data_IF_281454467552
#
_entry.id   IF_281454467552
#
_cell.length_a   1.000
_cell.length_b   1.000
_cell.length_c   1.000
_cell.angle_alpha   90.00
_cell.angle_beta   90.00
_cell.angle_gamma   90.00
#
_symmetry.space_group_name_H-M   'P 1'
#
loop_
_entity.id
_entity.type
_entity.pdbx_description
1 polymer ?
#
# COMPACT_ATOMS: atom_id res chain seq x y z
N UNK A 1 -1.51 -31.09 50.43
CA UNK A 1 -2.85 -32.23 50.02
C UNK A 1 -4.12 -31.29 50.52
N UNK A 2 -4.28 -30.24 50.78
CA UNK A 2 -5.25 -29.25 50.75
C UNK A 2 -6.13 -28.94 49.17
N UNK A 3 -5.18 -28.34 48.50
CA UNK A 3 -5.43 -27.74 47.70
C UNK A 3 -5.55 -29.16 46.12
N UNK A 4 -5.42 -30.44 46.25
CA UNK A 4 -5.70 -31.50 45.42
C UNK A 4 -6.86 -31.71 46.20
N UNK A 5 -7.61 -31.92 47.29
CA UNK A 5 -8.99 -31.88 47.80
C UNK A 5 -10.21 -30.96 47.21
N UNK A 6 -9.50 -29.93 47.02
CA UNK A 6 -10.32 -28.39 46.91
C UNK A 6 -10.48 -28.78 44.88
N UNK A 7 -9.51 -29.26 44.00
CA UNK A 7 -9.80 -29.55 42.57
C UNK A 7 -10.96 -30.68 42.81
N UNK A 8 -10.50 -32.07 43.57
CA UNK A 8 -11.87 -33.15 43.24
C UNK A 8 -13.02 -32.59 43.45
N UNK A 9 -13.47 -31.37 43.90
CA UNK A 9 -14.93 -31.08 44.08
C UNK A 9 -15.43 -30.06 43.23
N UNK A 10 -14.34 -29.72 42.44
CA UNK A 10 -14.60 -28.88 41.37
C UNK A 10 -15.58 -29.50 40.08
N UNK A 11 -16.71 -29.63 39.50
CA UNK A 11 -17.22 -30.00 38.43
C UNK A 11 -16.04 -30.01 37.18
N UNK A 12 -15.88 -30.96 36.34
CA UNK A 12 -14.73 -31.29 34.99
C UNK A 12 -14.98 -30.22 34.34
N UNK A 13 -16.13 -29.72 33.91
CA UNK A 13 -16.57 -28.84 32.83
C UNK A 13 -15.96 -26.95 33.37
N UNK A 14 -16.46 -26.60 34.95
CA UNK A 14 -15.69 -25.33 35.42
C UNK A 14 -14.16 -25.60 35.34
N UNK A 15 -13.66 -27.04 35.29
CA UNK A 15 -12.28 -26.99 35.57
C UNK A 15 -11.73 -26.87 34.10
N UNK A 16 -12.34 -27.35 32.93
CA UNK A 16 -12.34 -27.32 31.72
C UNK A 16 -12.21 -25.71 31.14
N UNK A 17 -13.82 -25.20 31.50
CA UNK A 17 -13.66 -23.67 31.14
C UNK A 17 -12.67 -22.54 31.53
N UNK A 18 -11.92 -23.04 32.75
CA UNK A 18 -11.28 -22.08 33.43
C UNK A 18 -9.81 -22.22 32.68
N UNK A 19 -9.59 -23.43 32.22
CA UNK A 19 -8.34 -24.15 31.46
C UNK A 19 -8.32 -23.19 30.12
N UNK A 20 -9.36 -23.14 29.38
CA UNK A 20 -9.30 -22.51 28.05
C UNK A 20 -9.39 -21.19 28.07
N UNK A 21 -10.50 -20.39 29.26
CA UNK A 21 -10.15 -18.95 29.77
C UNK A 21 -8.93 -18.43 29.97
N UNK A 22 -7.81 -19.63 30.69
CA UNK A 22 -6.18 -19.09 31.10
C UNK A 22 -5.58 -19.13 29.55
N UNK A 23 -5.69 -20.02 28.81
CA UNK A 23 -5.18 -20.20 27.57
C UNK A 23 -5.72 -18.91 26.46
N UNK A 24 -6.72 -18.50 26.91
CA UNK A 24 -7.39 -17.09 25.79
C UNK A 24 -6.82 -15.75 26.16
N UNK A 25 -6.28 -15.97 27.77
CA UNK A 25 -6.00 -15.01 28.58
C UNK A 25 -4.06 -14.82 28.27
N UNK A 26 -3.64 -15.68 28.19
CA UNK A 26 -1.83 -15.71 27.30
C UNK A 26 -2.06 -15.69 26.32
N UNK A 27 -2.87 -15.51 25.50
CA UNK A 27 -2.87 -14.97 24.11
C UNK A 27 -3.23 -13.97 23.74
N UNK A 28 -4.19 -13.06 24.87
CA UNK A 28 -4.43 -11.76 24.70
C UNK A 28 -3.51 -10.99 25.37
N UNK A 29 -3.04 -11.46 26.61
CA UNK A 29 -1.73 -10.71 27.03
C UNK A 29 -0.19 -10.47 26.51
N UNK A 30 0.11 -11.76 26.27
CA UNK A 30 1.42 -11.66 25.20
C UNK A 30 1.12 -11.20 23.96
N UNK A 31 -0.18 -11.32 23.15
CA UNK A 31 0.13 -10.47 22.04
C UNK A 31 -0.28 -9.06 22.04
N UNK A 32 -1.18 -8.25 23.14
CA UNK A 32 -0.63 -6.85 23.52
C UNK A 32 1.04 -6.71 23.91
N UNK A 33 1.15 -7.36 24.79
CA UNK A 33 2.63 -7.28 25.24
C UNK A 33 3.85 -7.14 23.89
N UNK A 34 3.27 -8.24 23.24
CA UNK A 34 3.99 -7.97 21.84
C UNK A 34 3.78 -6.45 20.53
N UNK A 35 2.74 -6.23 21.25
CA UNK A 35 2.24 -5.31 20.34
C UNK A 35 2.53 -3.98 20.68
N UNK A 36 2.88 -3.72 22.01
CA UNK A 36 3.57 -2.48 22.37
C UNK A 36 4.89 -2.69 22.40
N UNK A 37 5.67 -3.64 22.82
CA UNK A 37 6.96 -4.01 21.87
C UNK A 37 7.17 -3.43 20.64
N UNK A 38 6.37 -3.81 19.95
CA UNK A 38 6.09 -3.58 18.20
C UNK A 38 6.56 -2.00 17.75
N UNK A 39 5.38 -1.38 18.76
CA UNK A 39 5.34 0.12 18.30
C UNK A 39 6.43 0.75 19.10
N UNK A 40 6.57 0.79 20.20
CA UNK A 40 7.74 1.54 20.50
C UNK A 40 8.92 1.39 20.10
N UNK A 41 9.43 0.45 19.57
CA UNK A 41 10.64 0.12 19.21
C UNK A 41 10.75 0.37 17.48
N UNK A 42 9.62 0.77 16.95
CA UNK A 42 9.33 0.97 15.44
C UNK A 42 9.33 -0.77 14.64
N UNK A 43 9.42 -1.60 15.37
CA UNK A 43 9.28 -2.74 14.19
C UNK A 43 10.76 -3.45 15.07
N UNK A 44 12.27 -2.78 15.41
CA UNK A 44 13.39 -3.42 15.22
C UNK A 44 13.47 -4.18 15.92
N UNK A 45 12.49 -5.07 16.87
CA UNK A 45 12.76 -6.04 17.17
C UNK A 45 11.74 -7.49 17.09
N UNK A 46 11.71 -7.40 15.98
CA UNK A 46 10.62 -8.15 14.89
C UNK A 46 11.58 -8.31 13.67
N UNK A 47 11.13 -9.12 12.72
CA UNK A 47 11.51 -9.26 11.12
C UNK A 47 10.30 -9.75 10.99
N UNK A 48 9.72 -8.77 10.17
CA UNK A 48 8.38 -9.04 9.39
C UNK A 48 8.56 -9.53 8.05
N UNK A 49 7.80 -11.10 7.69
CA UNK A 49 7.85 -11.34 5.96
C UNK A 49 7.14 -10.11 5.29
N UNK A 50 8.03 -9.49 3.96
CA UNK A 50 7.35 -8.06 3.24
C UNK A 50 6.36 -7.55 3.35
N UNK A 51 5.51 -8.80 2.97
CA UNK A 51 3.74 -9.07 2.59
C UNK A 51 3.00 -7.62 4.18
N UNK A 52 3.72 -8.19 5.26
CA UNK A 52 2.64 -7.28 6.18
C UNK A 52 3.09 -5.88 6.75
N UNK A 53 4.28 -5.47 6.14
CA UNK A 53 4.79 -4.32 5.92
C UNK A 53 4.24 -3.33 4.87
N UNK A 54 4.50 -4.10 3.49
CA UNK A 54 4.18 -3.28 2.72
C UNK A 54 2.34 -3.02 2.66
N UNK A 55 1.38 -3.83 3.07
CA UNK A 55 -0.06 -3.78 3.26
C UNK A 55 -0.32 -2.77 4.29
N UNK A 56 0.19 -2.20 5.53
CA UNK A 56 0.53 -0.93 6.40
C UNK A 56 0.94 0.19 5.94
N UNK A 57 2.08 0.25 5.02
CA UNK A 57 2.19 1.16 4.34
C UNK A 57 1.34 1.82 3.31
N UNK A 58 0.52 0.89 2.50
CA UNK A 58 -0.33 0.93 1.75
C UNK A 58 -1.41 1.21 2.06
N UNK A 59 -2.04 0.91 3.20
CA UNK A 59 -3.36 1.46 3.49
C UNK A 59 -3.29 3.46 4.10
N UNK A 60 -1.81 3.18 4.57
CA UNK A 60 -1.63 5.01 4.52
C UNK A 60 -1.51 5.58 3.52
N UNK A 61 -0.85 5.16 2.39
CA UNK A 61 -0.55 5.73 1.00
C UNK A 61 -2.38 6.03 0.55
N UNK A 62 -2.69 4.99 0.59
CA UNK A 62 -4.51 5.35 0.29
C UNK A 62 -4.91 6.41 0.82
N UNK A 63 -4.49 6.24 2.58
CA UNK A 63 -5.65 7.22 3.25
C UNK A 63 -4.94 8.73 3.16
N UNK A 64 -3.95 8.68 2.76
CA UNK A 64 -3.03 9.94 2.50
C UNK A 64 -3.34 11.04 1.30
N UNK A 65 -3.33 9.94 0.22
CA UNK A 65 -3.61 10.47 -1.42
C UNK A 65 -5.08 10.35 -1.91
N UNK A 66 -6.03 9.88 -0.27
CA UNK A 66 -7.54 9.90 -0.56
C UNK A 66 -8.05 9.34 -1.82
N UNK A 67 -7.40 8.09 -2.59
CA UNK A 67 -7.66 7.40 -3.49
C UNK A 67 -8.77 6.33 -2.44
N UNK A 68 -10.24 6.19 -3.75
CA UNK A 68 -11.71 5.78 -3.05
C UNK A 68 -11.22 4.05 -3.67
N UNK A 69 -11.19 3.46 -5.27
CA UNK A 69 -10.81 2.26 -5.27
C UNK A 69 -9.55 2.04 -4.88
N UNK A 70 -9.14 0.73 -4.49
CA UNK A 70 -7.71 -0.06 -4.13
C UNK A 70 -7.94 -1.17 -4.83
N UNK A 71 -7.31 -1.55 -6.38
CA UNK A 71 -7.48 -2.95 -6.65
C UNK A 71 -5.90 -3.51 -6.99
N UNK A 72 -6.05 -5.08 -7.01
CA UNK A 72 -4.80 -5.76 -6.80
C UNK A 72 -3.57 -4.88 -7.89
N UNK A 73 -3.78 -4.58 -9.24
CA UNK A 73 -3.06 -4.20 -9.77
C UNK A 73 -2.52 -2.34 -9.35
N UNK A 74 -3.17 -1.43 -8.61
CA UNK A 74 -2.59 -0.77 -8.42
C UNK A 74 -1.93 -0.81 -7.19
N UNK A 75 -1.98 -2.03 -6.38
CA UNK A 75 -1.43 -2.25 -5.69
C UNK A 75 0.30 -2.73 -5.82
N UNK A 76 -0.13 -3.84 -6.87
CA UNK A 76 1.47 -4.10 -7.30
C UNK A 76 2.22 -2.44 -7.62
N UNK A 77 1.63 -1.91 -8.67
CA UNK A 77 2.16 -0.50 -9.45
C UNK A 77 3.05 0.00 -7.60
N UNK A 78 2.44 0.06 -6.72
CA UNK A 78 2.82 1.23 -5.61
C UNK A 78 3.99 0.31 -4.46
N UNK A 79 4.27 -0.63 -4.96
CA UNK A 79 5.09 -2.01 -4.23
C UNK A 79 6.06 -1.82 -5.22
N UNK A 80 5.95 -1.62 -6.68
CA UNK A 80 7.08 -2.19 -7.62
C UNK A 80 7.93 -0.64 -7.45
N UNK A 81 7.22 0.94 -7.40
CA UNK A 81 7.82 2.13 -6.94
C UNK A 81 8.60 1.77 -5.63
N UNK A 82 8.02 1.41 -4.46
CA UNK A 82 8.62 1.04 -3.27
C UNK A 82 9.55 -0.03 -3.51
N UNK A 83 10.22 -0.91 -4.22
CA UNK A 83 11.24 -1.53 -4.14
C UNK A 83 12.23 -1.14 -5.40
N UNK A 84 11.49 -0.41 -6.28
CA UNK A 84 12.56 -0.03 -7.43
C UNK A 84 13.15 1.52 -6.27
N UNK A 85 12.97 1.99 -5.41
CA UNK A 85 13.63 3.19 -4.54
C UNK A 85 13.37 4.54 -4.89
N UNK A 86 11.80 4.39 -6.08
CA UNK A 86 11.90 5.85 -6.67
C UNK A 86 11.09 6.56 -5.47
N UNK A 87 10.83 6.48 -4.35
CA UNK A 87 10.65 7.48 -3.05
C UNK A 87 11.97 8.43 -2.03
N UNK A 88 13.03 7.48 -2.89
CA UNK A 88 14.58 8.42 -2.96
C UNK A 88 14.79 9.51 -4.08
N UNK A 89 14.01 9.47 -5.38
CA UNK A 89 14.47 10.81 -6.10
C UNK A 89 14.32 12.04 -5.57
N UNK A 90 15.11 12.80 -5.96
CA UNK A 90 15.28 14.12 -5.73
C UNK A 90 14.16 15.15 -6.12
N UNK A 91 13.15 14.98 -5.09
CA UNK A 91 11.65 15.77 -5.88
C UNK A 91 11.59 17.52 -5.51
N UNK A 92 11.57 18.35 -6.19
CA UNK A 92 11.63 19.52 -5.60
C UNK A 92 10.33 20.35 -5.89
N UNK A 93 9.76 21.25 -5.28
CA UNK A 93 8.27 22.05 -5.26
C UNK A 93 8.96 23.03 -5.76
N UNK A 94 7.82 23.57 -6.86
CA UNK A 94 8.62 25.01 -7.50
C UNK A 94 6.82 25.67 -7.90
N UNK A 95 6.28 26.77 -7.20
CA UNK A 95 5.30 27.76 -7.37
C UNK A 95 5.50 28.33 -8.52
N UNK A 96 4.53 28.14 -9.48
CA UNK A 96 4.40 28.49 -10.94
C UNK A 96 2.89 29.19 -11.15
N UNK A 97 2.35 30.29 -11.64
CA UNK A 97 1.12 30.77 -11.42
C UNK A 97 -0.01 30.18 -10.56
N UNK A 98 0.71 30.97 -9.00
CA UNK A 98 -0.40 30.54 -7.95
C UNK A 98 -0.40 28.95 -7.90
N UNK A 99 0.14 28.09 -8.39
CA UNK A 99 0.12 26.56 -8.43
C UNK A 99 1.43 25.87 -7.90
N UNK A 100 1.82 25.30 -7.08
CA UNK A 100 2.72 24.30 -6.47
C UNK A 100 2.57 22.89 -7.87
N UNK A 101 3.59 22.95 -7.80
CA UNK A 101 4.21 21.53 -9.03
C UNK A 101 5.31 20.86 -8.25
N UNK A 102 5.41 19.71 -8.38
CA UNK A 102 6.42 18.84 -8.20
C UNK A 102 7.45 18.44 -9.11
N UNK A 103 8.72 18.50 -8.95
CA UNK A 103 9.23 18.61 -9.98
C UNK A 103 10.28 16.95 -9.97
N UNK A 104 11.42 16.50 -10.80
CA UNK A 104 11.91 15.10 -11.02
C UNK A 104 13.28 16.39 -12.34
N UNK A 105 14.29 16.88 -11.51
CA UNK A 105 15.06 17.42 -12.50
C UNK A 105 16.26 16.74 -12.79
N UNK A 106 16.35 15.29 -12.25
CA UNK A 106 17.44 14.16 -12.73
C UNK A 106 17.55 13.38 -13.71
N UNK A 107 16.12 13.11 -13.94
CA UNK A 107 15.20 12.02 -14.87
C UNK A 107 14.06 12.22 -15.17
N UNK A 108 13.46 11.89 -16.31
CA UNK A 108 12.37 11.47 -16.52
C UNK A 108 11.65 10.62 -16.00
N UNK A 109 10.31 10.55 -15.58
CA UNK A 109 9.31 9.88 -14.27
C UNK A 109 9.45 8.12 -14.79
N UNK A 110 9.46 7.99 -15.98
CA UNK A 110 9.41 6.77 -16.50
C UNK A 110 8.55 5.56 -16.46
N UNK A 111 8.32 4.32 -16.43
CA UNK A 111 7.71 3.84 -16.94
C UNK A 111 6.54 3.13 -15.65
N UNK A 112 7.06 2.74 -14.42
CA UNK A 112 6.70 2.78 -13.23
C UNK A 112 5.81 3.75 -12.56
N UNK A 113 5.69 5.02 -13.23
CA UNK A 113 5.10 6.18 -12.50
C UNK A 113 4.18 6.67 -13.89
N UNK A 114 4.63 6.38 -15.04
CA UNK A 114 3.63 6.24 -16.14
C UNK A 114 2.09 5.29 -15.86
N UNK A 115 2.96 3.97 -15.25
CA UNK A 115 1.82 2.95 -14.67
C UNK A 115 0.66 3.44 -13.88
N UNK A 116 1.57 3.64 -12.76
CA UNK A 116 1.28 4.76 -11.44
C UNK A 116 -0.30 5.32 -12.11
N UNK A 117 0.37 6.79 -12.80
CA UNK A 117 -0.50 7.31 -13.15
C UNK A 117 -2.07 6.82 -14.15
N UNK A 118 -1.83 6.23 -15.34
CA UNK A 118 -2.68 5.56 -15.55
C UNK A 118 -3.69 4.91 -15.08
N UNK A 119 -2.90 3.76 -14.00
CA UNK A 119 -4.17 3.26 -13.39
C UNK A 119 -4.77 4.47 -12.40
N UNK A 120 -3.95 5.60 -12.18
CA UNK A 120 -4.86 6.14 -11.30
C UNK A 120 -5.89 7.16 -11.87
N UNK A 121 -5.92 7.27 -13.72
CA UNK A 121 -6.84 8.07 -14.00
C UNK A 121 -7.75 6.93 -14.78
N UNK A 122 -7.57 5.65 -14.55
CA UNK A 122 -8.56 4.86 -14.81
C UNK A 122 -9.56 4.57 -13.73
N UNK A 123 -9.44 4.78 -12.87
CA UNK A 123 -10.18 4.92 -11.80
C UNK A 123 -11.01 5.79 -11.40
N UNK A 124 -10.46 7.37 -12.02
CA UNK A 124 -11.30 8.24 -12.22
C UNK A 124 -12.48 7.95 -12.80
N UNK A 125 -12.18 6.61 -14.01
CA UNK A 125 -12.95 6.87 -14.84
C UNK A 125 -12.74 7.70 -16.02
N UNK A 126 -11.09 8.06 -16.64
CA UNK A 126 -10.92 9.08 -17.47
C UNK A 126 -10.95 7.61 -18.90
N UNK A 127 -10.88 8.08 -19.60
CA UNK A 127 -10.69 7.11 -20.70
C UNK A 127 -10.09 7.80 -22.01
N UNK A 128 -9.87 9.32 -22.11
CA UNK A 128 -9.62 10.05 -23.10
C UNK A 128 -8.64 11.09 -22.89
N UNK A 129 -7.84 11.81 -23.73
CA UNK A 129 -6.86 12.89 -23.26
C UNK A 129 -7.27 13.89 -24.54
N UNK A 130 -6.92 15.00 -24.51
CA UNK A 130 -6.83 15.69 -25.43
C UNK A 130 -6.19 16.78 -24.98
N UNK A 131 -4.81 17.25 -26.04
CA UNK A 131 -3.51 18.43 -25.91
C UNK A 131 -4.35 19.62 -26.44
N UNK A 132 -4.09 20.61 -25.22
CA UNK A 132 -4.88 21.66 -25.40
C UNK A 132 -3.65 22.96 -26.26
N UNK A 133 -3.03 22.64 -25.58
CA UNK A 133 -1.76 23.78 -25.77
C UNK A 133 -0.35 22.98 -25.52
N UNK A 134 0.95 22.95 -26.12
CA UNK A 134 1.85 22.86 -25.89
C UNK A 134 2.75 23.84 -25.76
N UNK A 135 3.71 24.25 -24.96
CA UNK A 135 4.95 25.09 -25.00
C UNK A 135 5.99 25.54 -24.58
N UNK A 136 6.60 25.90 -25.32
CA UNK A 136 8.18 25.71 -24.60
C UNK A 136 8.69 26.46 -23.07
N UNK A 137 9.01 25.85 -22.33
CA UNK A 137 9.29 26.28 -21.09
C UNK A 137 10.91 26.01 -20.70
N UNK A 138 11.45 26.75 -19.73
CA UNK A 138 13.19 26.39 -19.58
C UNK A 138 12.37 26.04 -18.00
N UNK A 139 12.19 25.29 -17.59
CA UNK A 139 12.41 25.10 -16.23
C UNK A 139 13.78 24.59 -15.48
N UNK A 140 14.50 25.42 -15.01
CA UNK A 140 16.27 25.00 -14.23
C UNK A 140 17.11 25.07 -15.33
N UNK A 141 16.90 25.80 -16.27
CA UNK A 141 17.98 26.22 -16.94
C UNK A 141 18.99 24.96 -17.39
N UNK A 142 18.56 23.93 -17.62
CA UNK A 142 19.26 22.65 -17.84
C UNK A 142 18.37 21.89 -18.65
N UNK A 143 17.42 21.85 -18.59
CA UNK A 143 16.74 21.14 -19.89
C UNK A 143 15.75 21.79 -20.64
N UNK A 144 15.90 21.71 -22.34
CA UNK A 144 14.35 21.97 -22.96
C UNK A 144 13.06 21.09 -22.74
N UNK A 145 12.27 21.84 -22.12
CA UNK A 145 11.37 21.39 -21.38
C UNK A 145 9.81 21.90 -22.31
N UNK A 146 8.77 21.00 -22.30
CA UNK A 146 7.43 21.76 -22.71
C UNK A 146 6.59 21.73 -22.07
N UNK A 147 5.77 22.73 -21.51
CA UNK A 147 4.36 22.77 -20.93
C UNK A 147 3.95 22.26 -21.85
N UNK A 148 3.11 20.99 -21.52
CA UNK A 148 1.81 19.80 -21.87
C UNK A 148 0.53 20.45 -21.13
N UNK A 149 -0.85 20.98 -21.69
CA UNK A 149 -1.54 21.15 -21.10
C UNK A 149 -2.80 20.10 -21.83
N UNK A 150 -3.10 19.37 -20.58
CA UNK A 150 -4.15 18.15 -21.23
C UNK A 150 -5.17 18.07 -20.72
N UNK A 151 -6.31 18.59 -21.43
CA UNK A 151 -7.89 17.92 -20.73
C UNK A 151 -7.77 16.58 -20.94
N UNK A 152 -8.69 16.08 -19.82
CA UNK A 152 -9.35 14.44 -19.54
C UNK A 152 -10.02 14.08 -19.53
N UNK A 153 -11.00 13.04 -20.08
CA UNK A 153 -12.24 13.10 -20.85
C UNK A 153 -12.82 11.52 -19.94
N UNK A 154 -14.37 11.43 -20.11
CA UNK A 154 -14.70 9.89 -19.56
C UNK A 154 -15.72 9.62 -21.11
N UNK A 155 -15.66 9.05 -21.38
CA UNK A 155 -16.49 8.54 -22.35
C UNK A 155 -18.52 7.97 -21.88
N UNK A 156 -19.34 8.86 -22.06
CA UNK A 156 -20.76 9.12 -21.98
C UNK A 156 -21.40 7.77 -22.77
N UNK A 157 -21.38 6.73 -22.29
CA UNK A 157 -21.48 4.93 -22.60
C UNK A 157 -21.03 4.25 -22.17
N UNK A 158 -21.11 2.91 -22.26
CA UNK A 158 -20.45 1.34 -22.32
C UNK A 158 -20.28 1.56 -23.58
N UNK A 159 -19.11 1.70 -24.45
CA UNK A 159 -18.37 0.86 -25.67
C UNK A 159 -18.28 -0.87 -25.68
N UNK A 160 -19.55 -1.07 -26.17
CA UNK A 160 -19.91 -2.74 -26.23
C UNK A 160 -17.98 -3.58 -26.57
N UNK A 161 -17.26 -3.30 -27.15
CA UNK A 161 -16.05 -3.46 -27.67
C UNK A 161 -14.77 -2.62 -26.86
N UNK A 162 -14.11 -3.10 -26.09
CA UNK A 162 -13.13 -1.98 -25.23
C UNK A 162 -12.09 -2.11 -26.01
N UNK A 163 -11.89 -1.19 -26.90
CA UNK A 163 -10.87 -0.70 -28.04
C UNK A 163 -11.15 0.65 -27.76
N UNK A 164 -10.51 1.51 -27.41
CA UNK A 164 -10.48 2.76 -27.17
C UNK A 164 -9.95 3.35 -28.25
N UNK A 165 -11.29 3.79 -29.31
CA UNK A 165 -10.67 4.34 -30.67
C UNK A 165 -10.35 6.07 -30.65
N UNK A 166 -9.73 6.48 -31.64
CA UNK A 166 -9.54 7.84 -31.56
C UNK A 166 -10.70 8.55 -31.96
N UNK A 167 -11.24 9.78 -31.35
CA UNK A 167 -12.37 10.05 -31.97
C UNK A 167 -11.80 11.89 -32.44
N UNK A 168 -12.29 12.47 -33.70
CA UNK A 168 -11.74 13.09 -34.62
C UNK A 168 -13.23 14.40 -34.09
N UNK A 169 -12.92 15.32 -33.18
CA UNK A 169 -13.48 16.54 -33.07
C UNK A 169 -15.16 15.91 -32.18
N UNK A 170 -15.05 14.76 -31.88
CA UNK A 170 -16.74 14.50 -31.20
C UNK A 170 -16.54 14.71 -29.52
N UNK A 171 -16.87 15.74 -29.75
CA UNK A 171 -17.17 16.33 -28.00
C UNK A 171 -18.35 15.47 -27.52
N UNK A 172 -19.59 15.33 -27.82
CA UNK A 172 -20.68 15.05 -27.63
C UNK A 172 -20.57 13.81 -26.99
N UNK A 173 -20.08 12.88 -27.11
CA UNK A 173 -19.41 11.35 -26.73
C UNK A 173 -18.35 11.39 -25.28
N UNK A 174 -18.66 12.61 -24.98
CA UNK A 174 -16.79 12.40 -23.93
C UNK A 174 -17.33 13.97 -23.67
N UNK A 175 -17.05 13.43 -22.20
CA UNK A 175 -16.98 14.53 -20.60
C UNK A 175 -16.24 14.69 -20.50
N UNK A 176 -15.66 16.01 -20.18
CA UNK A 176 -14.91 16.48 -19.54
C UNK A 176 -14.77 16.64 -18.08
N UNK A 177 -13.65 15.82 -17.80
CA UNK A 177 -13.36 15.67 -15.84
C UNK A 177 -12.26 16.44 -15.70
N UNK A 178 -11.08 16.45 -16.00
CA UNK A 178 -10.59 17.36 -15.21
C UNK A 178 -9.49 18.12 -16.49
N UNK A 179 -8.21 19.07 -16.58
CA UNK A 179 -7.05 19.39 -16.61
C UNK A 179 -5.91 20.00 -16.17
N UNK A 180 -5.02 18.88 -16.79
CA UNK A 180 -3.92 18.66 -15.83
C UNK A 180 -2.54 19.42 -16.63
N UNK A 181 -1.69 19.96 -15.90
CA UNK A 181 -0.41 20.29 -16.65
C UNK A 181 0.82 19.89 -16.54
N UNK A 182 1.55 19.53 -17.43
CA UNK A 182 2.59 18.97 -17.47
C UNK A 182 4.18 19.31 -18.30
N UNK A 183 5.10 18.86 -17.41
CA UNK A 183 6.23 19.19 -18.56
C UNK A 183 7.03 17.93 -18.91
N UNK A 184 7.19 18.00 -20.33
CA UNK A 184 7.33 16.82 -20.72
C UNK A 184 9.28 17.22 -21.56
N UNK A 185 9.92 16.41 -21.25
CA UNK A 185 10.70 16.09 -22.15
C UNK A 185 10.72 16.03 -23.71
N UNK A 186 11.50 16.28 -24.75
CA UNK A 186 11.39 15.69 -25.84
C UNK A 186 10.07 16.01 -26.54
N UNK A 187 9.18 16.74 -26.29
CA UNK A 187 7.66 16.64 -26.48
C UNK A 187 7.51 16.81 -28.70
N UNK A 188 8.28 17.66 -29.25
CA UNK A 188 8.32 17.49 -30.67
C UNK A 188 8.61 16.72 -30.96
N UNK A 189 9.66 15.52 -31.22
CA UNK A 189 9.60 14.83 -31.27
C UNK A 189 8.39 13.00 -31.02
N UNK A 190 7.76 13.28 -29.56
CA UNK A 190 6.98 12.75 -29.12
C UNK A 190 5.40 13.24 -30.16
N UNK A 191 5.41 14.21 -30.28
CA UNK A 191 4.55 14.79 -31.22
C UNK A 191 4.37 14.48 -32.76
N UNK A 192 5.70 14.33 -33.42
CA UNK A 192 5.64 13.61 -34.50
C UNK A 192 5.60 12.42 -34.62
N UNK A 193 6.15 11.45 -34.02
CA UNK A 193 5.94 10.20 -33.81
C UNK A 193 4.33 9.71 -33.41
N UNK A 194 3.35 9.90 -32.69
CA UNK A 194 2.97 10.05 -31.69
C UNK A 194 1.36 10.86 -32.26
N UNK A 195 1.22 11.85 -32.33
CA UNK A 195 0.11 12.96 -32.79
C UNK A 195 -0.16 13.49 -33.91
N UNK A 196 -1.36 13.34 -34.92
CA UNK A 196 -1.14 13.64 -35.51
C UNK A 196 -2.47 15.21 -35.91
N UNK A 197 -2.66 15.44 -35.09
CA UNK A 197 -3.93 16.59 -35.26
C UNK A 197 -4.07 17.09 -33.50
N UNK A 198 -4.26 17.97 -33.30
CA UNK A 198 -4.57 19.13 -31.61
C UNK A 198 -5.98 18.68 -31.63
N UNK A 199 -6.92 18.62 -32.94
CA UNK A 199 -8.33 17.89 -32.82
C UNK A 199 -9.02 17.10 -32.12
N UNK A 200 -7.65 16.08 -32.03
CA UNK A 200 -7.91 14.74 -31.61
C UNK A 200 -7.85 14.43 -29.98
N UNK A 201 -9.18 13.35 -29.76
CA UNK A 201 -8.75 13.12 -28.53
C UNK A 201 -8.79 11.40 -28.34
N UNK A 202 -7.42 11.51 -27.60
CA UNK A 202 -6.59 9.88 -28.18
C UNK A 202 -6.83 9.49 -26.26
N UNK A 203 -6.80 7.73 -26.25
CA UNK A 203 -7.06 7.10 -25.51
C UNK A 203 -6.04 6.98 -24.57
N UNK A 204 -6.17 6.79 -23.39
CA UNK A 204 -5.07 6.95 -22.30
C UNK A 204 -4.02 5.88 -22.37
N UNK A 205 -4.69 4.85 -22.60
CA UNK A 205 -3.19 3.60 -22.95
C UNK A 205 -1.90 3.74 -23.54
N UNK A 206 -2.09 4.64 -24.59
CA UNK A 206 -1.01 4.72 -24.93
C UNK A 206 -0.41 6.01 -25.01
N UNK A 207 -1.23 7.08 -25.71
CA UNK A 207 -0.81 8.72 -25.06
C UNK A 207 -0.57 8.79 -24.18
N UNK A 208 -1.14 8.63 -22.90
CA UNK A 208 -0.82 9.37 -21.91
C UNK A 208 0.19 8.79 -20.88
N UNK A 209 0.48 7.45 -21.45
CA UNK A 209 1.52 6.67 -20.60
C UNK A 209 2.55 7.00 -21.44
N UNK A 210 2.81 7.41 -22.94
CA UNK A 210 4.37 8.06 -23.19
C UNK A 210 4.55 9.40 -22.48
N UNK A 211 3.33 10.05 -22.79
CA UNK A 211 3.87 11.65 -22.34
C UNK A 211 4.60 11.86 -21.03
N UNK A 212 3.62 10.90 -19.79
CA UNK A 212 4.02 10.43 -18.40
C UNK A 212 5.59 10.21 -18.29
N UNK A 213 6.12 8.87 -19.27
CA UNK A 213 7.27 8.29 -19.18
C UNK A 213 8.22 9.45 -19.37
N UNK A 214 7.92 10.34 -20.05
CA UNK A 214 8.73 11.50 -20.30
C UNK A 214 8.87 12.69 -19.48
N UNK A 215 7.72 12.68 -18.92
CA UNK A 215 7.35 13.75 -18.04
C UNK A 215 8.82 13.97 -17.20
N UNK A 216 8.84 15.28 -16.15
CA UNK A 216 9.91 15.49 -14.93
C UNK A 216 9.19 16.41 -14.44
N UNK A 217 7.41 16.33 -14.08
CA UNK A 217 7.26 16.79 -13.59
C UNK A 217 5.91 15.71 -13.08
N UNK A 218 5.73 15.22 -11.78
CA UNK A 218 4.39 14.77 -11.24
C UNK A 218 2.94 15.59 -11.11
N UNK A 219 1.96 15.25 -11.50
CA UNK A 219 0.64 15.28 -11.45
C UNK A 219 -0.04 15.56 -9.98
N UNK A 220 0.82 15.02 -9.05
CA UNK A 220 0.15 14.93 -7.10
C UNK A 220 1.38 15.04 -6.68
N UNK A 221 1.07 14.86 -5.42
CA UNK A 221 1.81 15.17 -4.46
C UNK A 221 1.96 13.48 -3.92
N UNK A 222 1.35 12.49 -4.84
CA UNK A 222 1.84 11.36 -4.53
C UNK A 222 3.62 10.52 -4.20
N UNK A 223 4.42 11.38 -5.03
CA UNK A 223 5.78 11.06 -4.64
C UNK A 223 6.16 11.67 -3.13
N UNK A 224 5.99 12.57 -3.06
CA UNK A 224 5.74 12.71 -1.69
C UNK A 224 5.76 12.48 -0.70
N UNK A 225 4.20 11.92 -0.62
CA UNK A 225 3.32 10.76 0.21
C UNK A 225 4.13 9.28 0.20
N UNK A 226 4.55 9.25 -1.05
CA UNK A 226 5.41 7.61 -0.68
C UNK A 226 6.64 8.15 -0.18
N UNK A 227 7.46 9.15 -0.33
CA UNK A 227 9.09 9.78 0.77
C UNK A 227 8.73 9.65 2.20
N UNK A 228 7.35 10.06 2.45
CA UNK A 228 6.93 9.77 3.77
C UNK A 228 6.65 8.86 4.46
N UNK A 229 5.93 8.01 3.35
CA UNK A 229 5.45 6.58 3.73
C UNK A 229 6.84 5.69 3.81
N UNK A 230 7.65 5.77 2.73
CA UNK A 230 8.81 4.85 3.11
C UNK A 230 9.66 5.11 4.31
N UNK A 231 9.72 6.03 4.29
CA UNK A 231 10.31 6.80 5.49
C UNK A 231 9.45 6.71 6.85
N UNK A 232 8.32 6.43 7.39
CA UNK A 232 7.88 6.59 8.47
C UNK A 232 7.46 4.90 8.92
N UNK A 233 7.58 5.76 10.07
CA UNK A 233 7.40 4.35 11.55
C UNK A 233 6.29 4.32 11.77
N UNK A 234 5.63 3.03 11.03
CA UNK A 234 4.23 3.05 11.21
C UNK A 234 3.54 2.15 12.27
N UNK A 235 2.85 2.93 12.81
CA UNK A 235 2.28 2.14 14.09
C UNK A 235 1.84 0.68 13.59
N UNK A 236 1.89 -0.56 14.31
CA UNK A 236 1.33 -1.79 13.79
C UNK A 236 0.32 -2.42 14.49
N UNK A 237 -0.49 -3.02 13.52
CA UNK A 237 -2.01 -3.30 14.31
C UNK A 237 -1.77 -4.52 15.47
N UNK A 238 -2.88 -4.21 16.26
CA UNK A 238 -2.64 -4.99 17.41
C UNK A 238 -3.02 -6.92 16.98
N UNK A 239 -4.14 -6.89 15.86
CA UNK A 239 -4.19 -8.36 15.31
C UNK A 239 -3.04 -9.24 14.77
N UNK A 240 -2.37 -8.17 14.28
CA UNK A 240 -0.91 -8.75 13.79
C UNK A 240 -0.10 -9.67 15.21
N UNK A 241 -0.15 -9.50 16.09
CA UNK A 241 0.25 -9.37 17.46
C UNK A 241 -0.52 -10.43 18.13
N UNK A 242 -1.88 -10.46 17.86
CA UNK A 242 -2.59 -11.33 18.87
C UNK A 242 -2.88 -12.72 17.80
N UNK A 243 -2.78 -12.76 16.33
CA UNK A 243 -2.21 -13.42 15.29
C UNK A 243 -0.88 -14.34 15.71
N UNK A 244 0.53 -13.72 16.17
CA UNK A 244 1.75 -13.88 16.39
C UNK A 244 1.79 -14.26 17.58
N UNK A 245 0.64 -13.91 18.55
CA UNK A 245 0.78 -14.89 19.73
C UNK A 245 -0.31 -16.41 19.87
N UNK A 246 -1.21 -16.46 19.03
CA UNK A 246 -1.86 -17.54 18.41
C UNK A 246 -1.04 -18.50 17.89
N UNK A 247 -0.62 -18.01 16.64
CA UNK A 247 0.40 -19.47 16.19
C UNK A 247 2.13 -19.68 16.85
N UNK A 248 2.21 -19.02 17.80
CA UNK A 248 3.34 -19.08 18.44
C UNK A 248 3.18 -20.16 19.98
N UNK A 249 1.74 -19.82 20.64
CA UNK A 249 1.57 -20.75 21.87
C UNK A 249 0.73 -22.29 21.19
N UNK A 250 0.02 -22.32 19.80
CA UNK A 250 -0.63 -23.31 19.32
C UNK A 250 0.56 -23.82 18.51
N UNK A 251 2.08 -23.54 18.70
CA UNK A 251 3.78 -24.01 18.11
C UNK A 251 3.11 -24.46 16.64
N UNK A 252 2.46 -23.66 15.99
CA UNK A 252 2.37 -23.45 14.53
C UNK A 252 3.81 -22.90 13.86
N UNK A 253 4.06 -22.06 14.06
CA UNK A 253 5.16 -20.89 13.77
C UNK A 253 5.57 -20.82 12.33
N UNK A 254 4.51 -19.97 11.87
CA UNK A 254 3.99 -19.98 10.03
C UNK A 254 5.56 -18.71 9.62
N UNK A 255 6.23 -18.24 10.20
CA UNK A 255 7.36 -17.58 10.06
C UNK A 255 7.05 -15.85 9.25
N UNK A 256 5.82 -15.66 9.56
CA UNK A 256 5.32 -14.30 8.96
C UNK A 256 5.95 -13.28 10.19
N UNK A 257 6.26 -13.09 10.99
CA UNK A 257 6.56 -12.64 12.41
C UNK A 257 7.48 -13.16 13.06
N UNK A 258 8.74 -13.12 13.11
CA UNK A 258 9.88 -13.55 13.79
C UNK A 258 10.64 -12.78 15.02
N UNK A 259 11.09 -13.25 16.26
CA UNK A 259 11.66 -12.36 17.04
C UNK A 259 13.30 -11.97 16.52
N UNK A 260 13.27 -10.85 16.65
CA UNK A 260 14.62 -9.70 16.14
C UNK A 260 15.42 -9.98 17.34
N UNK A 261 15.26 -9.57 18.66
CA UNK A 261 15.75 -9.28 20.20
C UNK A 261 15.69 -10.18 20.86
N UNK A 262 16.81 -10.17 21.72
CA UNK A 262 16.67 -11.56 22.94
C UNK A 262 15.90 -11.13 23.22
N UNK A 263 15.01 -10.59 23.84
CA UNK A 263 13.93 -9.60 24.92
C UNK A 263 12.81 -10.71 24.35
N UNK A 264 12.64 -10.13 23.42
CA UNK A 264 11.33 -10.99 22.98
C UNK A 264 11.43 -12.66 22.01
N UNK A 265 12.71 -12.68 22.27
CA UNK A 265 13.11 -14.11 22.06
C UNK A 265 12.92 -15.59 23.74
N UNK A 266 12.50 -14.42 24.62
CA UNK A 266 13.32 -15.04 26.14
C UNK A 266 11.22 -14.85 26.31
N UNK A 267 10.43 -13.79 25.98
CA UNK A 267 8.87 -13.71 25.93
C UNK A 267 8.48 -14.95 25.15
N UNK A 268 8.92 -15.02 23.83
CA UNK A 268 8.55 -16.35 23.18
C UNK A 268 8.50 -17.65 23.61
N UNK A 269 10.06 -18.16 24.58
CA UNK A 269 9.88 -19.07 24.91
C UNK A 269 9.36 -19.52 26.06
N UNK A 270 8.88 -18.30 27.21
CA UNK A 270 7.97 -18.17 28.03
C UNK A 270 6.65 -18.59 27.39
N UNK A 271 6.07 -17.94 26.37
CA UNK A 271 4.41 -18.21 26.06
C UNK A 271 4.70 -19.35 25.64
N UNK A 272 5.77 -20.49 25.18
CA UNK A 272 5.56 -21.20 24.22
C UNK A 272 5.44 -22.65 25.09
N UNK A 273 6.06 -22.44 26.40
CA UNK A 273 6.28 -23.37 27.40
C UNK A 273 4.79 -23.49 28.34
N UNK A 274 4.26 -22.21 28.34
CA UNK A 274 2.88 -21.76 28.89
C UNK A 274 2.18 -22.75 28.66
N UNK A 275 2.19 -22.31 27.04
CA UNK A 275 0.85 -23.10 25.87
C UNK A 275 0.84 -24.64 26.24
N UNK A 276 2.36 -25.16 25.77
CA UNK A 276 3.04 -26.68 25.84
C UNK A 276 2.22 -27.52 27.03
N UNK A 277 2.55 -26.36 28.51
CA UNK A 277 1.68 -26.77 29.88
C UNK A 277 0.42 -26.90 30.06
N UNK A 278 -0.56 -25.99 29.22
CA UNK A 278 -1.81 -25.59 29.29
C UNK A 278 -2.79 -26.66 28.62
N UNK A 279 -2.32 -26.83 27.26
CA UNK A 279 -2.75 -27.75 26.62
C UNK A 279 -2.00 -29.59 26.87
N UNK A 280 -1.31 -29.91 27.24
CA UNK A 280 -1.30 -30.96 28.07
C UNK A 280 -1.79 -31.30 29.28
N UNK A 281 -1.87 -30.33 29.85
CA UNK A 281 -3.34 -30.28 31.28
C UNK A 281 -4.57 -30.03 30.95
N UNK A 282 -5.12 -29.42 29.47
CA UNK A 282 -6.72 -29.84 29.11
C UNK A 282 -6.57 -31.18 28.70
N UNK A 283 -5.47 -31.64 27.61
CA UNK A 283 -5.69 -32.80 27.12
C UNK A 283 -5.95 -33.78 28.37
N UNK A 284 -5.49 -33.85 29.28
CA UNK A 284 -5.35 -35.07 30.98
C UNK A 284 -6.62 -34.85 31.35
N UNK A 285 -7.06 -33.38 31.40
CA UNK A 285 -8.21 -32.81 32.07
C UNK A 285 -9.16 -33.63 31.36
N UNK A 286 -9.53 -33.70 30.02
CA UNK A 286 -10.03 -34.12 29.10
C UNK A 286 -10.69 -35.57 29.02
N UNK A 287 -9.49 -36.38 29.23
CA UNK A 287 -9.33 -37.39 29.55
C UNK A 287 -9.52 -38.25 30.51
N UNK A 288 -9.23 -37.80 31.67
CA UNK A 288 -9.50 -37.99 32.94
C UNK A 288 -11.12 -38.49 33.01
N UNK A 289 -10.83 -39.97 33.28
CA UNK A 289 -11.99 -40.83 33.50
C UNK A 289 -12.51 -41.11 34.84
N UNK A 290 -13.84 -40.23 35.72
CA UNK A 290 -13.93 -40.84 37.50
C UNK A 290 -14.50 -41.92 36.64
N UNK A 291 -13.46 -43.00 37.13
CA UNK A 291 -14.07 -44.35 37.55
C UNK A 291 -15.05 -44.61 38.13
N UNK A 292 -16.56 -44.77 38.03
CA UNK A 292 -17.39 -44.49 39.28
C UNK A 292 -17.39 -45.95 40.41
#
# INVERSE_FOLDING_TARGET
MRILKVLRSVKKTNLLIFIAMFYIGIILIFGVIYWEIANLTSGEFFVFQEDVNMNIKMNAFKKQTGIKAYNKDFKNVINDLMIAGEYKRPFVKILKNEKLYTFDFSNSLGDMWANYYYLLAQEKGITHMKIESAREDMVAAKFKTYVIKISLYKLNGKNKNGIYEIYKNDSNNLMKIDTVEMWVENYPLLCEEFFNDKNCFYPLNFYFVNLIKNSVSFLDDSPIVLKKIANDKFKYSLWNFLYFSTVTITTLGYGDILPNSTLVRVLVMVETISGVFVVGTFGSCLFWNKKK
#
